data_IF_704251120367
#
_entry.id   IF_704251120367
#
_cell.length_a   1.000
_cell.length_b   1.000
_cell.length_c   1.000
_cell.angle_alpha   90.00
_cell.angle_beta   90.00
_cell.angle_gamma   90.00
#
_symmetry.space_group_name_H-M   'P 1'
#
loop_
_entity.id
_entity.type
_entity.pdbx_description
1 polymer ?
#
# COMPACT_ATOMS: atom_id res chain seq x y z
N UNK A 1 -10.60 -19.94 -25.80
CA UNK A 1 -10.02 -19.09 -24.60
C UNK A 1 -9.71 -19.64 -23.39
N UNK A 2 -8.43 -19.60 -23.11
CA UNK A 2 -8.00 -20.18 -22.00
C UNK A 2 -8.42 -20.13 -20.75
N UNK A 3 -9.28 -19.04 -20.59
CA UNK A 3 -9.82 -18.61 -19.03
C UNK A 3 -10.83 -18.02 -19.16
N UNK A 4 -11.49 -18.15 -18.34
CA UNK A 4 -12.89 -17.29 -17.88
C UNK A 4 -12.25 -15.44 -17.36
N UNK A 5 -11.34 -15.59 -17.08
CA UNK A 5 -10.69 -14.26 -16.82
C UNK A 5 -9.05 -14.43 -16.24
N UNK A 6 -8.50 -13.40 -16.77
CA UNK A 6 -7.02 -13.79 -16.47
C UNK A 6 -7.03 -12.38 -15.31
N UNK A 7 -6.18 -12.76 -14.55
CA UNK A 7 -5.49 -11.98 -13.57
C UNK A 7 -4.02 -11.24 -13.70
N UNK A 8 -3.99 -10.01 -14.03
CA UNK A 8 -2.65 -9.44 -13.92
C UNK A 8 -1.86 -8.66 -13.21
N UNK A 9 -1.13 -9.62 -12.52
CA UNK A 9 -0.70 -8.94 -10.86
C UNK A 9 -1.06 -10.23 -10.10
N UNK A 10 -0.02 -10.56 -9.08
CA UNK A 10 -0.43 -11.65 -8.32
C UNK A 10 -0.07 -11.04 -6.57
N UNK A 11 -0.47 -9.70 -6.38
CA UNK A 11 -0.20 -8.80 -5.55
C UNK A 11 -1.23 -9.46 -5.21
N UNK A 12 -2.13 -8.34 -3.38
CA UNK A 12 -2.78 -8.61 -2.74
C UNK A 12 -3.76 -8.34 -3.68
N UNK A 13 -4.17 -7.47 -4.22
CA UNK A 13 -5.73 -7.18 -4.82
C UNK A 13 -6.25 -8.31 -5.96
N UNK A 14 -4.90 -8.82 -6.57
CA UNK A 14 -5.06 -9.65 -7.83
C UNK A 14 -5.09 -11.09 -6.81
N UNK A 15 -4.78 -11.42 -5.85
CA UNK A 15 -4.90 -12.54 -5.02
C UNK A 15 -6.47 -12.74 -4.51
N UNK A 16 -6.94 -11.26 -4.10
CA UNK A 16 -8.51 -11.43 -3.64
C UNK A 16 -9.40 -11.43 -4.50
N UNK A 17 -9.02 -11.10 -5.92
CA UNK A 17 -10.01 -11.36 -6.68
C UNK A 17 -10.15 -12.90 -7.49
N UNK A 18 -8.87 -13.27 -7.42
CA UNK A 18 -8.55 -14.45 -7.90
C UNK A 18 -9.66 -15.49 -6.86
N UNK A 19 -9.47 -15.43 -6.06
CA UNK A 19 -10.22 -16.20 -4.37
C UNK A 19 -11.13 -15.99 -4.56
N UNK A 20 -11.88 -14.88 -4.98
CA UNK A 20 -13.59 -14.44 -5.08
C UNK A 20 -14.01 -15.26 -6.63
N UNK A 21 -13.43 -14.95 -7.75
CA UNK A 21 -13.82 -15.47 -8.96
C UNK A 21 -13.57 -16.98 -9.03
N UNK A 22 -13.06 -17.87 -7.91
CA UNK A 22 -13.04 -19.06 -7.90
C UNK A 22 -13.67 -19.97 -7.22
N UNK A 23 -14.51 -18.97 -5.64
CA UNK A 23 -15.40 -19.17 -5.29
C UNK A 23 -17.02 -19.13 -5.89
N UNK A 24 -16.86 -18.25 -7.26
CA UNK A 24 -17.83 -17.94 -7.79
C UNK A 24 -17.57 -18.99 -9.16
N UNK A 25 -17.16 -19.97 -8.88
CA UNK A 25 -16.69 -20.93 -9.83
C UNK A 25 -16.06 -20.65 -11.17
N UNK A 26 -15.16 -20.06 -11.55
CA UNK A 26 -14.63 -19.33 -12.86
C UNK A 26 -13.24 -19.97 -12.57
N UNK A 27 -13.15 -20.16 -13.75
CA UNK A 27 -11.34 -20.43 -14.09
C UNK A 27 -10.52 -19.20 -14.27
N UNK A 28 -9.47 -18.95 -13.83
CA UNK A 28 -8.30 -18.19 -13.48
C UNK A 28 -7.15 -18.47 -13.85
N UNK A 29 -6.65 -17.72 -14.99
CA UNK A 29 -5.09 -17.53 -15.06
C UNK A 29 -4.66 -16.35 -14.78
N UNK A 30 -3.74 -16.28 -13.49
CA UNK A 30 -2.83 -15.29 -13.47
C UNK A 30 -1.53 -15.34 -13.40
N UNK A 31 -1.20 -14.02 -14.03
CA UNK A 31 0.05 -13.73 -14.50
C UNK A 31 1.19 -12.28 -13.91
N UNK A 32 2.47 -12.97 -13.48
CA UNK A 32 2.84 -11.85 -12.76
C UNK A 32 4.62 -11.86 -13.54
N UNK A 33 4.87 -11.11 -13.35
CA UNK A 33 6.40 -10.91 -14.44
C UNK A 33 7.55 -11.06 -13.14
N UNK A 34 7.11 -11.25 -11.64
CA UNK A 34 8.35 -12.08 -10.98
C UNK A 34 8.12 -12.95 -10.38
N UNK A 35 9.30 -14.00 -9.83
CA UNK A 35 8.89 -15.23 -9.78
C UNK A 35 7.95 -15.98 -8.73
N UNK A 36 7.69 -16.75 -8.39
CA UNK A 36 7.03 -17.26 -6.83
C UNK A 36 7.36 -16.71 -5.93
N UNK A 37 8.42 -16.54 -5.46
CA UNK A 37 8.84 -15.97 -4.43
C UNK A 37 8.00 -14.46 -3.84
N UNK A 38 7.87 -13.45 -4.63
CA UNK A 38 7.08 -12.68 -4.83
C UNK A 38 5.72 -12.46 -4.42
N UNK A 39 5.51 -13.45 -4.31
CA UNK A 39 3.31 -13.60 -4.44
C UNK A 39 2.58 -13.13 -2.99
N UNK A 40 1.99 -11.99 -3.78
CA UNK A 40 1.59 -11.30 -2.56
C UNK A 40 2.13 -9.86 -2.77
N UNK A 41 2.93 -9.20 -3.73
CA UNK A 41 3.91 -8.23 -4.14
C UNK A 41 3.78 -7.06 -3.24
N UNK A 42 3.59 -5.78 -3.22
CA UNK A 42 4.68 -5.04 -2.22
C UNK A 42 3.73 -5.23 -1.04
N UNK A 43 2.23 -5.62 -0.75
CA UNK A 43 1.71 -5.98 0.55
C UNK A 43 2.20 -6.66 1.53
N UNK A 44 3.17 -7.36 1.10
CA UNK A 44 3.97 -8.16 1.72
C UNK A 44 4.84 -7.39 3.04
N UNK A 45 5.52 -6.63 2.46
CA UNK A 45 6.24 -5.47 3.42
C UNK A 45 5.60 -4.61 3.98
N UNK A 46 4.08 -4.58 3.69
CA UNK A 46 3.49 -3.28 4.98
C UNK A 46 3.73 -4.05 6.31
N UNK A 47 2.71 -2.78 6.97
CA UNK A 47 2.98 -2.86 8.61
C UNK A 47 1.38 -3.36 9.00
N UNK A 48 0.41 -4.18 7.78
CA UNK A 48 -0.40 -4.94 7.55
C UNK A 48 -1.59 -3.85 8.75
N UNK A 49 -1.89 -2.37 8.36
CA UNK A 49 -2.57 -1.90 8.76
C UNK A 49 -3.99 -1.56 7.70
N UNK A 50 -5.14 -1.86 8.64
CA UNK A 50 -6.54 -2.07 8.01
C UNK A 50 -7.48 -0.66 8.17
N UNK A 51 -7.93 0.08 7.17
CA UNK A 51 -9.03 0.63 7.85
C UNK A 51 -10.63 0.73 8.14
N UNK A 52 -10.98 0.26 9.58
CA UNK A 52 -12.02 -0.41 9.96
C UNK A 52 -12.50 1.04 10.83
N UNK A 53 -14.08 0.47 10.77
CA UNK A 53 -14.97 1.39 11.47
C UNK A 53 -16.00 1.19 12.66
N UNK A 54 -15.89 2.02 14.06
CA UNK A 54 -17.53 1.12 14.68
C UNK A 54 -16.60 -0.39 15.11
N UNK A 55 -15.70 -0.73 14.96
CA UNK A 55 -14.81 -1.84 15.04
C UNK A 55 -14.96 -2.61 17.22
N UNK A 56 -15.14 -4.01 17.08
CA UNK A 56 -14.73 -4.16 18.50
C UNK A 56 -13.60 -3.93 19.40
N UNK A 57 -12.54 -3.42 18.55
CA UNK A 57 -11.25 -3.44 18.53
C UNK A 57 -11.07 -1.52 19.44
N UNK A 58 -12.06 -0.95 18.58
CA UNK A 58 -12.09 0.62 18.84
C UNK A 58 -13.37 0.60 20.32
N UNK A 59 -14.57 -0.14 20.68
CA UNK A 59 -14.81 -0.09 21.07
C UNK A 59 -14.38 -0.42 22.70
N UNK A 60 -13.45 -1.34 22.58
CA UNK A 60 -12.58 -1.80 24.02
C UNK A 60 -11.99 -0.72 24.47
N UNK A 61 -11.23 0.34 23.41
CA UNK A 61 -10.67 1.52 23.99
C UNK A 61 -11.68 2.35 24.12
N UNK A 62 -12.99 2.58 24.04
CA UNK A 62 -13.31 3.22 24.54
C UNK A 62 -13.58 4.61 23.31
N UNK A 63 -13.13 4.09 21.73
CA UNK A 63 -13.36 4.90 20.73
C UNK A 63 -14.63 4.80 20.05
N UNK A 64 -15.51 5.98 19.85
CA UNK A 64 -16.54 6.01 19.16
C UNK A 64 -16.50 6.36 17.82
N UNK A 65 -17.49 5.52 17.23
CA UNK A 65 -16.59 5.96 16.09
C UNK A 65 -18.15 5.29 14.79
N UNK A 66 -18.06 5.86 13.78
CA UNK A 66 -19.72 5.25 13.25
C UNK A 66 -19.40 5.99 11.17
N UNK A 67 -20.01 5.07 10.20
CA UNK A 67 -20.18 5.15 9.04
C UNK A 67 -19.93 6.45 8.63
N UNK A 68 -20.88 7.53 8.92
CA UNK A 68 -21.53 8.66 8.71
C UNK A 68 -19.71 9.88 8.76
N UNK A 69 -19.36 9.59 10.66
CA UNK A 69 -18.20 10.39 11.23
C UNK A 69 -16.72 9.90 10.02
N UNK A 70 -17.00 8.75 9.56
CA UNK A 70 -15.65 7.89 9.09
C UNK A 70 -15.87 9.05 7.14
N UNK A 71 -17.13 8.67 6.90
CA UNK A 71 -17.48 9.49 5.74
C UNK A 71 -17.14 11.03 5.57
N UNK A 72 -17.42 11.54 6.55
CA UNK A 72 -17.65 13.00 6.88
C UNK A 72 -15.78 13.02 6.97
N UNK A 73 -15.15 12.67 7.77
CA UNK A 73 -13.63 12.28 7.47
C UNK A 73 -12.98 12.31 6.34
N UNK A 74 -13.49 11.16 5.65
CA UNK A 74 -13.11 11.13 4.16
C UNK A 74 -13.26 12.31 3.44
N UNK A 75 -14.38 12.70 3.22
CA UNK A 75 -14.82 13.86 2.35
C UNK A 75 -13.95 15.28 2.48
N UNK A 76 -13.25 15.34 4.32
CA UNK A 76 -12.88 16.66 4.38
C UNK A 76 -10.93 15.45 4.47
N UNK A 77 -10.82 14.77 3.93
CA UNK A 77 -9.05 14.17 3.81
C UNK A 77 -9.09 14.16 1.92
N UNK A 78 -9.94 13.75 1.80
CA UNK A 78 -9.86 13.45 0.17
C UNK A 78 -9.08 14.11 -0.80
N UNK A 79 -10.06 15.79 -0.77
CA UNK A 79 -9.67 16.65 -1.88
C UNK A 79 -10.53 16.48 -3.27
N UNK A 80 -11.50 15.91 -3.21
CA UNK A 80 -12.48 16.03 -4.73
C UNK A 80 -12.66 17.33 -4.47
N UNK A 81 -12.35 17.84 -5.99
CA UNK A 81 -12.49 19.37 -6.09
C UNK A 81 -12.52 19.32 -7.68
N UNK A 82 -12.22 17.87 -8.44
CA UNK A 82 -12.52 17.78 -9.56
C UNK A 82 -14.04 17.17 -10.36
N UNK A 83 -15.08 17.85 -10.02
CA UNK A 83 -15.85 17.50 -10.87
C UNK A 83 -16.58 16.17 -9.98
N UNK A 84 -16.50 16.00 -9.14
CA UNK A 84 -17.14 14.73 -8.12
C UNK A 84 -18.55 14.17 -8.91
N UNK A 85 -19.25 15.51 -8.66
CA UNK A 85 -20.68 14.92 -8.76
C UNK A 85 -21.03 14.89 -10.48
N UNK A 86 -19.98 14.85 -11.24
CA UNK A 86 -20.05 14.67 -12.92
C UNK A 86 -19.66 13.21 -13.16
N UNK A 87 -19.94 12.65 -14.10
CA UNK A 87 -19.72 10.90 -14.27
C UNK A 87 -18.23 11.05 -14.83
N UNK A 88 -18.04 12.25 -16.04
CA UNK A 88 -17.23 12.50 -16.84
C UNK A 88 -16.08 12.84 -15.61
N UNK A 89 -16.15 13.81 -14.48
CA UNK A 89 -15.50 14.16 -13.57
C UNK A 89 -14.48 13.48 -13.19
N UNK A 90 -12.94 14.04 -13.09
CA UNK A 90 -11.66 13.02 -12.42
C UNK A 90 -12.37 12.49 -10.90
N UNK A 91 -13.05 12.95 -10.54
CA UNK A 91 -13.23 12.54 -8.60
C UNK A 91 -14.46 11.50 -8.89
N UNK A 92 -15.46 11.67 -9.57
CA UNK A 92 -16.50 11.26 -9.49
C UNK A 92 -16.37 9.56 -8.90
N UNK A 93 -15.77 8.78 -10.18
CA UNK A 93 -15.32 7.39 -9.39
C UNK A 93 -14.58 7.06 -8.09
N UNK A 94 -13.71 8.25 -7.89
CA UNK A 94 -13.17 7.83 -6.67
C UNK A 94 -13.75 8.26 -5.45
N UNK A 95 -14.47 8.74 -5.66
CA UNK A 95 -15.41 9.20 -4.64
C UNK A 95 -16.62 8.09 -4.45
N UNK A 96 -17.04 7.48 -5.59
CA UNK A 96 -17.89 6.37 -5.37
C UNK A 96 -17.32 4.99 -4.88
N UNK A 97 -16.22 4.97 -5.32
CA UNK A 97 -15.26 4.17 -4.53
C UNK A 97 -15.17 4.15 -3.07
N UNK A 98 -14.65 5.33 -2.67
CA UNK A 98 -14.48 5.91 -0.86
C UNK A 98 -15.83 5.52 -0.20
N UNK A 99 -17.01 6.19 -1.12
CA UNK A 99 -18.12 5.50 0.12
C UNK A 99 -18.49 4.60 0.48
N UNK A 100 -18.38 3.07 -0.77
CA UNK A 100 -18.70 2.20 -0.98
C UNK A 100 -17.34 1.50 0.17
N UNK A 101 -16.10 2.26 0.17
CA UNK A 101 -15.07 1.21 1.35
C UNK A 101 -15.46 2.27 2.28
N UNK A 102 -15.89 2.84 2.93
CA UNK A 102 -16.09 3.25 4.24
C UNK A 102 -17.41 2.80 4.70
N UNK A 103 -18.57 2.06 3.87
CA UNK A 103 -19.80 1.63 4.06
C UNK A 103 -19.01 -0.47 4.37
N UNK A 104 -18.40 -0.48 3.38
CA UNK A 104 -17.53 -1.82 4.05
C UNK A 104 -16.82 -1.91 5.12
N UNK A 105 -16.01 -1.08 4.99
CA UNK A 105 -15.28 -0.86 6.51
C UNK A 105 -15.51 -0.91 7.80
N UNK A 106 -17.06 -0.20 7.32
CA UNK A 106 -18.33 -0.24 9.30
C UNK A 106 -19.38 -1.14 9.01
N UNK A 107 -19.21 -1.88 8.19
CA UNK A 107 -20.17 -3.16 7.94
C UNK A 107 -19.46 -4.24 7.81
N UNK A 108 -19.21 -5.24 6.57
CA UNK A 108 -18.70 -6.32 6.58
C UNK A 108 -17.35 -6.56 6.94
N UNK A 109 -16.58 -6.09 6.25
CA UNK A 109 -15.02 -6.28 6.22
C UNK A 109 -14.47 -7.15 7.28
N UNK A 110 -15.00 -6.37 8.53
CA UNK A 110 -14.30 -6.96 9.40
C UNK A 110 -14.65 -8.77 10.25
N UNK A 111 -16.03 -8.72 9.89
CA UNK A 111 -16.36 -10.04 10.13
C UNK A 111 -15.78 -11.07 8.75
N UNK A 112 -16.16 -10.42 7.59
CA UNK A 112 -15.35 -11.30 6.37
C UNK A 112 -13.99 -11.66 6.72
N UNK A 113 -13.03 -10.40 7.23
CA UNK A 113 -11.62 -10.79 7.63
C UNK A 113 -11.30 -12.05 8.06
N UNK A 114 -11.95 -11.74 9.33
CA UNK A 114 -11.98 -12.40 10.36
C UNK A 114 -12.57 -14.00 10.32
N UNK A 115 -13.49 -14.20 9.43
CA UNK A 115 -14.36 -15.48 8.82
C UNK A 115 -13.02 -16.32 8.06
N UNK A 116 -12.19 -15.65 7.40
CA UNK A 116 -10.77 -15.91 6.47
C UNK A 116 -9.61 -16.33 7.57
N UNK A 117 -9.79 -15.89 8.88
CA UNK A 117 -8.56 -15.94 9.87
C UNK A 117 -7.72 -15.14 9.98
N UNK A 118 -8.33 -13.74 9.86
CA UNK A 118 -7.31 -12.55 9.78
C UNK A 118 -7.40 -12.54 11.43
N UNK A 119 -6.75 -11.55 11.94
CA UNK A 119 -6.40 -11.56 13.56
C UNK A 119 -5.72 -10.27 13.48
N UNK A 120 -6.31 -9.27 14.82
CA UNK A 120 -5.86 -7.68 14.53
C UNK A 120 -4.99 -7.72 15.96
N UNK A 121 -3.99 -6.98 16.33
CA UNK A 121 -3.72 -6.54 17.37
C UNK A 121 -4.78 -5.80 18.00
N UNK A 122 -4.55 -6.00 19.61
CA UNK A 122 -5.58 -5.20 20.00
C UNK A 122 -5.88 -3.43 20.64
N UNK A 123 -4.73 -3.23 19.88
CA UNK A 123 -4.80 -1.55 20.04
C UNK A 123 -4.82 -1.46 18.41
N UNK A 124 -5.69 0.14 18.54
CA UNK A 124 -6.00 0.83 17.00
C UNK A 124 -5.11 1.80 17.38
N UNK A 125 -4.52 2.65 16.55
CA UNK A 125 -3.65 3.73 16.05
C UNK A 125 -4.26 4.42 15.10
N UNK A 126 -3.64 5.72 14.94
CA UNK A 126 -3.40 7.06 13.59
C UNK A 126 -2.33 5.97 12.63
N UNK A 127 -3.27 6.60 11.90
CA UNK A 127 -2.33 5.75 10.18
C UNK A 127 -1.73 7.62 10.36
N UNK A 128 -3.02 8.75 10.05
CA UNK A 128 -2.57 10.27 10.32
C UNK A 128 -3.75 10.41 10.20
N UNK A 129 -3.87 11.80 10.68
CA UNK A 129 -4.96 12.72 11.13
C UNK A 129 -5.22 13.41 10.05
N UNK A 130 -4.53 14.05 9.10
CA UNK A 130 -4.24 14.94 7.58
C UNK A 130 -5.29 16.06 7.90
N UNK A 131 -5.49 16.39 6.50
CA UNK A 131 -6.65 17.64 6.72
C UNK A 131 -6.28 18.83 6.28
N UNK A 132 -5.00 19.03 6.39
CA UNK A 132 -4.26 20.84 6.22
C UNK A 132 -4.27 20.93 4.66
N UNK A 133 -4.13 20.01 3.80
CA UNK A 133 -4.34 20.38 2.01
C UNK A 133 -5.31 20.16 1.45
N UNK A 134 -6.28 19.30 2.84
CA UNK A 134 -7.87 19.04 1.93
C UNK A 134 -8.60 19.84 2.68
N UNK A 135 -10.15 20.27 2.33
CA UNK A 135 -10.78 20.93 2.61
C UNK A 135 -11.65 21.27 4.28
N UNK A 136 -10.82 19.64 4.49
CA UNK A 136 -11.74 19.50 6.19
C UNK A 136 -10.54 18.92 7.04
N UNK A 137 -11.17 18.72 8.45
CA UNK A 137 -10.55 18.18 9.63
C UNK A 137 -9.82 17.14 9.68
N UNK A 138 -10.16 16.11 8.57
CA UNK A 138 -9.18 14.51 8.52
C UNK A 138 -10.16 13.80 8.96
N UNK A 139 -9.38 12.87 9.95
CA UNK A 139 -9.71 11.50 10.67
C UNK A 139 -9.93 12.35 12.35
N UNK A 140 -11.18 11.86 12.37
CA UNK A 140 -11.49 12.49 13.97
C UNK A 140 -11.28 11.48 15.20
N UNK A 141 -10.87 10.59 14.79
CA UNK A 141 -10.83 9.09 15.23
C UNK A 141 -9.81 8.39 15.10
N UNK A 142 -9.07 7.41 15.59
CA UNK A 142 -8.19 6.18 15.15
C UNK A 142 -8.84 5.11 14.42
N UNK A 143 -8.12 4.84 13.42
CA UNK A 143 -8.87 3.60 12.68
C UNK A 143 -8.19 2.50 12.15
N UNK A 144 -6.33 2.98 12.57
CA UNK A 144 -5.69 1.62 11.65
C UNK A 144 -5.71 0.25 12.50
N UNK A 145 -5.99 -0.64 12.17
CA UNK A 145 -6.17 -1.39 12.77
C UNK A 145 -5.00 -2.67 12.61
N UNK A 146 -3.70 -2.91 13.22
CA UNK A 146 -2.17 -3.58 12.72
C UNK A 146 -2.96 -5.05 12.87
N UNK A 147 -2.54 -6.10 11.39
CA UNK A 147 -2.79 -7.13 11.44
C UNK A 147 -2.05 -7.72 12.26
N UNK A 148 -2.07 -8.46 12.52
CA UNK A 148 -1.52 -9.88 13.76
C UNK A 148 -0.52 -10.55 12.67
N UNK A 149 0.46 -10.68 12.83
CA UNK A 149 1.59 -11.07 11.19
C UNK A 149 1.26 -10.14 10.39
N UNK A 150 1.32 -8.77 10.27
CA UNK A 150 1.51 -7.79 9.65
C UNK A 150 1.37 -8.31 8.10
N UNK A 151 1.91 -7.62 6.81
CA UNK A 151 1.01 -7.73 5.60
C UNK A 151 1.28 -9.31 5.06
N UNK A 152 2.38 -9.93 5.34
CA UNK A 152 1.85 -11.69 5.66
C UNK A 152 0.76 -11.76 6.04
N UNK A 153 0.33 -11.38 7.16
CA UNK A 153 -0.76 -12.03 7.67
C UNK A 153 -2.11 -11.37 7.38
N UNK A 154 -2.21 -10.50 6.34
CA UNK A 154 -2.76 -9.81 5.59
C UNK A 154 -3.29 -11.11 3.96
N UNK A 155 -2.27 -11.50 3.68
CA UNK A 155 -1.95 -12.31 2.54
C UNK A 155 -2.43 -13.85 2.92
N UNK A 156 -2.12 -13.76 3.98
CA UNK A 156 -1.69 -15.61 4.11
C UNK A 156 -3.48 -16.20 3.60
N UNK A 157 -4.55 -15.58 3.90
CA UNK A 157 -5.52 -16.55 3.88
C UNK A 157 -6.28 -16.28 2.42
N UNK A 158 -5.54 -15.17 1.72
CA UNK A 158 -5.69 -15.50 0.22
C UNK A 158 -5.15 -16.12 -0.77
N UNK A 159 -3.75 -15.93 -0.20
CA UNK A 159 -2.47 -17.13 -0.64
C UNK A 159 -2.76 -18.37 -0.28
N UNK A 160 -3.26 -18.54 0.80
CA UNK A 160 -3.97 -20.36 0.75
C UNK A 160 -4.99 -20.42 -0.08
N UNK A 161 -6.05 -19.60 -0.39
CA UNK A 161 -7.34 -19.85 -1.20
C UNK A 161 -6.70 -20.16 -2.44
N UNK A 162 -6.04 -19.28 -3.13
CA UNK A 162 -5.81 -19.31 -4.06
C UNK A 162 -4.75 -20.48 -4.62
N UNK A 163 -3.81 -21.22 -3.77
CA UNK A 163 -3.15 -22.43 -3.34
C UNK A 163 -4.48 -23.20 -3.39
N UNK A 164 -5.02 -23.85 -2.91
CA UNK A 164 -6.16 -24.42 -2.80
C UNK A 164 -6.83 -24.54 -4.09
N UNK A 165 -7.32 -23.62 -5.00
CA UNK A 165 -8.30 -23.54 -6.21
C UNK A 165 -6.89 -23.57 -7.38
N UNK A 166 -5.32 -23.19 -7.26
CA UNK A 166 -4.66 -24.12 -8.01
C UNK A 166 -4.53 -25.69 -8.00
N UNK A 167 -4.54 -26.29 -6.74
CA UNK A 167 -4.43 -27.85 -6.72
C UNK A 167 -6.00 -28.27 -7.08
N UNK A 168 -6.90 -27.74 -6.97
CA UNK A 168 -8.41 -28.14 -7.53
C UNK A 168 -8.03 -28.21 -9.31
N UNK A 169 -7.20 -27.27 -9.74
CA UNK A 169 -7.57 -26.89 -11.36
C UNK A 169 -8.65 -25.50 -11.34
N UNK A 170 -8.64 -24.87 -10.47
CA UNK A 170 -9.56 -23.94 -11.14
C UNK A 170 -8.24 -22.66 -11.35
N UNK A 171 -7.43 -22.07 -10.79
CA UNK A 171 -6.53 -21.44 -10.88
C UNK A 171 -5.00 -21.88 -11.73
N UNK A 172 -4.76 -21.33 -12.66
CA UNK A 172 -3.28 -21.33 -13.19
C UNK A 172 -2.59 -19.89 -13.24
N UNK A 173 -1.03 -20.33 -11.96
CA UNK A 173 -0.55 -19.25 -12.04
C UNK A 173 1.04 -19.14 -12.66
N UNK A 174 0.81 -18.43 -13.69
CA UNK A 174 2.02 -18.27 -14.16
C UNK A 174 2.84 -16.75 -14.06
N UNK A 175 3.92 -17.01 -13.34
CA UNK A 175 5.07 -16.17 -13.04
C UNK A 175 6.05 -16.45 -14.16
N UNK A 176 6.91 -15.10 -13.96
CA UNK A 176 7.58 -14.77 -14.92
C UNK A 176 7.03 -14.45 -16.17
N UNK A 177 5.57 -14.25 -15.95
CA UNK A 177 5.02 -13.56 -17.83
C UNK A 177 4.84 -11.91 -17.30
N UNK A 178 5.48 -11.51 -18.18
CA UNK A 178 5.29 -10.39 -18.17
C UNK A 178 4.31 -9.64 -19.17
N UNK A 179 3.05 -8.80 -18.74
CA UNK A 179 2.17 -8.44 -19.67
C UNK A 179 2.90 -7.22 -20.34
N UNK A 180 2.74 -7.14 -21.67
CA UNK A 180 3.28 -5.70 -22.29
C UNK A 180 2.20 -5.03 -23.45
N UNK A 181 0.47 -5.85 -23.38
CA UNK A 181 -0.09 -5.23 -24.11
C UNK A 181 -1.29 -6.12 -23.71
N UNK A 182 -2.60 -5.41 -23.69
CA UNK A 182 -4.41 -6.03 -23.82
C UNK A 182 -4.48 -5.51 -24.71
N UNK A 183 -5.13 -6.99 -25.19
CA UNK A 183 -5.44 -7.58 -26.88
C UNK A 183 -6.86 -6.55 -26.72
N UNK A 184 -7.15 -5.87 -27.37
CA UNK A 184 -8.41 -5.42 -27.87
C UNK A 184 -9.05 -5.85 -29.45
N UNK A 185 -10.28 -6.24 -28.77
CA UNK A 185 -10.78 -6.82 -30.33
C UNK A 185 -12.33 -6.27 -30.26
N UNK A 186 -12.36 -5.82 -30.97
CA UNK A 186 -14.13 -5.09 -31.53
C UNK A 186 -14.57 -3.85 -30.18
N UNK A 187 -13.41 -3.40 -30.01
CA UNK A 187 -13.62 -2.34 -28.80
C UNK A 187 -13.62 -2.91 -27.28
N UNK A 188 -13.58 -4.65 -27.48
CA UNK A 188 -13.34 -4.75 -26.08
C UNK A 188 -12.29 -5.74 -25.30
N UNK A 189 -11.21 -5.83 -24.82
CA UNK A 189 -10.14 -6.26 -23.94
C UNK A 189 -10.58 -7.69 -23.87
N UNK A 190 -9.84 -8.43 -24.58
CA UNK A 190 -10.27 -10.19 -24.81
C UNK A 190 -8.92 -10.74 -24.70
N UNK A 191 -8.44 -10.04 -23.84
CA UNK A 191 -6.51 -11.24 -24.08
C UNK A 191 -6.01 -10.13 -23.05
N UNK A 192 -4.68 -10.94 -23.35
CA UNK A 192 -3.05 -10.12 -22.82
C UNK A 192 -2.17 -10.63 -24.15
N UNK A 193 -1.29 -9.98 -24.26
CA UNK A 193 0.27 -10.56 -24.67
C UNK A 193 1.27 -10.07 -23.93
N UNK A 194 2.10 -10.72 -24.14
CA UNK A 194 3.70 -10.13 -23.34
C UNK A 194 4.76 -11.45 -23.30
N UNK A 195 5.83 -11.08 -22.69
CA UNK A 195 7.12 -11.91 -22.55
C UNK A 195 7.33 -12.20 -21.70
N UNK A 196 7.82 -14.03 -22.31
CA UNK A 196 7.92 -15.26 -20.82
C UNK A 196 9.36 -14.25 -20.74
N UNK A 197 9.64 -14.21 -19.56
CA UNK A 197 11.04 -14.13 -18.69
C UNK A 197 12.41 -15.35 -18.28
N UNK A 198 13.46 -15.16 -18.33
CA UNK A 198 13.83 -16.57 -18.04
C UNK A 198 13.59 -16.57 -16.40
N UNK A 199 13.55 -17.60 -16.42
CA UNK A 199 13.59 -18.17 -14.97
C UNK A 199 14.42 -17.81 -13.60
N UNK A 200 14.12 -17.15 -12.71
CA UNK A 200 14.87 -16.57 -11.35
C UNK A 200 14.24 -17.21 -9.76
N UNK A 201 15.45 -17.33 -9.06
CA UNK A 201 15.20 -18.00 -8.22
C UNK A 201 15.59 -16.28 -6.69
N UNK A 202 15.34 -15.24 -7.43
CA UNK A 202 15.51 -14.29 -6.73
C UNK A 202 14.50 -14.02 -5.43
N UNK A 203 15.25 -13.67 -4.43
CA UNK A 203 14.55 -13.99 -3.16
C UNK A 203 13.63 -12.73 -3.12
N UNK A 204 12.68 -12.91 -2.03
CA UNK A 204 11.36 -11.60 -2.32
C UNK A 204 11.86 -10.42 -2.32
N UNK A 205 11.52 -9.30 -2.93
CA UNK A 205 12.01 -8.10 -3.02
C UNK A 205 13.34 -7.77 -3.82
N UNK A 206 14.19 -8.85 -4.51
CA UNK A 206 15.37 -8.77 -4.73
C UNK A 206 15.05 -8.64 -6.07
N UNK A 207 15.56 -7.41 -7.27
CA UNK A 207 15.81 -7.50 -8.12
C UNK A 207 15.80 -9.03 -9.03
N UNK A 208 14.77 -9.16 -10.02
CA UNK A 208 14.97 -10.20 -10.64
C UNK A 208 14.96 -9.73 -11.87
N UNK A 209 15.57 -11.19 -12.98
CA UNK A 209 16.31 -10.67 -14.42
C UNK A 209 14.81 -9.90 -15.21
N UNK A 210 15.30 -9.78 -16.67
CA UNK A 210 14.21 -9.27 -17.18
C UNK A 210 14.43 -9.59 -18.64
N UNK A 211 14.97 -10.79 -18.79
CA UNK A 211 16.15 -11.39 -19.70
C UNK A 211 14.76 -12.14 -20.18
N UNK A 212 14.23 -11.67 -21.83
CA UNK A 212 12.97 -12.24 -22.12
C UNK A 212 13.53 -13.88 -22.68
N UNK A 213 12.96 -14.51 -22.52
CA UNK A 213 13.00 -16.51 -22.69
C UNK A 213 11.79 -16.76 -23.71
N UNK A 214 10.96 -16.21 -23.90
CA UNK A 214 9.77 -16.21 -25.27
C UNK A 214 8.68 -15.13 -25.24
N UNK A 215 7.71 -15.41 -26.04
CA UNK A 215 6.54 -14.30 -25.76
C UNK A 215 5.65 -15.64 -25.36
N UNK A 216 4.08 -14.70 -24.71
CA UNK A 216 3.35 -15.73 -24.78
C UNK A 216 1.79 -14.51 -25.00
N UNK A 217 0.58 -15.27 -25.15
CA UNK A 217 -0.85 -14.53 -25.66
C UNK A 217 -1.68 -15.81 -25.03
N UNK A 218 -2.77 -15.21 -24.33
CA UNK A 218 -3.77 -15.51 -23.63
C UNK A 218 -4.93 -14.80 -23.53
N UNK A 219 -6.06 -15.38 -23.86
CA UNK A 219 -7.49 -14.95 -24.13
C UNK A 219 -8.16 -15.45 -23.42
N UNK A 220 -9.31 -14.26 -22.83
CA UNK A 220 -10.07 -14.03 -22.12
C UNK A 220 -11.60 -13.22 -22.15
N UNK A 221 -13.01 -13.53 -21.92
CA UNK A 221 -13.46 -12.66 -22.04
C UNK A 221 -13.53 -11.33 -21.04
N UNK A 222 -12.72 -11.18 -19.94
CA UNK A 222 -12.18 -10.20 -19.08
C UNK A 222 -10.84 -10.24 -18.42
N UNK A 223 -10.60 -9.06 -18.31
CA UNK A 223 -9.39 -9.02 -18.00
C UNK A 223 -9.31 -7.77 -16.61
N UNK A 224 -8.79 -8.44 -15.47
CA UNK A 224 -8.65 -7.72 -14.06
C UNK A 224 -7.12 -7.19 -14.14
N UNK A 225 -6.68 -5.91 -14.11
CA UNK A 225 -5.61 -5.30 -14.02
C UNK A 225 -5.51 -4.79 -12.43
N UNK A 226 -4.60 -5.47 -11.91
CA UNK A 226 -4.56 -5.53 -10.72
C UNK A 226 -2.50 -5.14 -10.13
N UNK A 227 -1.80 -4.39 -10.87
CA UNK A 227 -0.12 -4.77 -11.25
C UNK A 227 0.42 -3.99 -10.63
N UNK A 228 -0.27 -3.27 -9.38
CA UNK A 228 0.09 -2.64 -8.56
C UNK A 228 0.07 -0.74 -8.83
N UNK A 229 1.11 -0.08 -8.53
CA UNK A 229 1.37 1.50 -8.33
C UNK A 229 2.56 1.81 -8.68
N UNK A 230 2.83 3.09 -8.57
CA UNK A 230 4.10 3.51 -8.98
C UNK A 230 5.27 4.01 -8.46
N UNK A 231 5.54 3.63 -7.49
CA UNK A 231 6.34 3.76 -6.42
C UNK A 231 7.49 3.36 -6.33
N UNK A 232 8.08 2.96 -7.16
CA UNK A 232 9.75 2.46 -7.31
C UNK A 232 10.28 3.36 -8.87
N UNK A 233 9.06 3.80 -9.42
CA UNK A 233 9.50 4.54 -11.09
C UNK A 233 9.36 6.37 -10.28
N UNK A 234 10.78 6.27 -9.99
CA UNK A 234 10.73 7.61 -9.57
C UNK A 234 10.60 9.42 -11.07
N UNK A 235 10.81 8.60 -11.97
CA UNK A 235 10.71 10.04 -13.05
C UNK A 235 8.51 9.59 -13.46
N UNK A 236 8.34 8.80 -13.51
CA UNK A 236 6.56 8.39 -13.25
C UNK A 236 6.48 9.29 -12.40
N UNK A 237 6.54 9.31 -10.83
CA UNK A 237 6.13 10.10 -10.03
C UNK A 237 6.61 11.39 -10.00
N UNK A 238 7.91 12.16 -10.61
CA UNK A 238 8.10 13.36 -11.09
C UNK A 238 7.45 13.65 -12.09
N UNK A 239 7.06 13.26 -13.02
CA UNK A 239 6.15 13.63 -14.19
C UNK A 239 4.74 13.48 -13.92
N UNK A 240 4.15 13.30 -12.92
CA UNK A 240 2.96 13.44 -11.89
C UNK A 240 2.96 14.00 -11.23
N UNK A 241 4.26 14.78 -11.21
CA UNK A 241 3.65 15.45 -9.69
C UNK A 241 3.08 16.33 -9.17
N UNK A 242 2.08 16.58 -8.14
CA UNK A 242 0.93 17.37 -8.00
C UNK A 242 1.84 19.11 -7.34
N UNK A 243 1.26 20.31 -8.79
CA UNK A 243 1.35 21.56 -8.43
C UNK A 243 1.39 22.00 -7.17
N UNK A 244 0.20 21.65 -6.28
CA UNK A 244 -0.05 21.84 -4.85
C UNK A 244 0.74 21.50 -3.42
N UNK A 245 1.78 20.87 -4.64
CA UNK A 245 3.08 20.62 -3.66
C UNK A 245 4.55 21.68 -4.17
N UNK A 246 4.31 22.13 -4.59
CA UNK A 246 5.62 22.50 -4.85
C UNK A 246 6.73 21.62 -6.05
N UNK A 247 7.56 22.55 -6.43
CA UNK A 247 8.15 21.35 -6.55
C UNK A 247 8.71 19.71 -6.46
N UNK A 248 9.02 19.22 -6.91
CA UNK A 248 9.59 17.51 -6.42
C UNK A 248 10.48 17.57 -6.21
N UNK A 249 10.66 16.62 -4.71
CA UNK A 249 12.21 16.26 -4.16
C UNK A 249 13.31 16.16 -5.05
N UNK A 250 14.41 16.70 -5.26
CA UNK A 250 15.26 15.58 -5.68
C UNK A 250 15.59 14.15 -5.20
N UNK A 251 15.94 14.07 -4.33
CA UNK A 251 15.90 12.90 -3.44
C UNK A 251 15.21 12.25 -3.16
N UNK A 252 14.72 10.95 -3.46
CA UNK A 252 13.46 10.22 -3.22
C UNK A 252 14.29 8.53 -2.51
N UNK A 253 13.67 7.92 -2.02
CA UNK A 253 14.06 6.72 -1.10
C UNK A 253 12.69 5.80 -1.40
N UNK A 254 13.17 4.72 -2.05
CA UNK A 254 12.05 3.39 -2.55
C UNK A 254 11.25 3.02 -1.20
N UNK A 255 10.20 3.28 -0.96
CA UNK A 255 9.71 2.13 0.02
C UNK A 255 8.96 0.70 -0.42
N UNK A 256 9.00 1.06 -1.86
CA UNK A 256 8.55 -0.55 -2.22
C UNK A 256 9.69 -1.16 -3.26
N UNK A 257 9.01 -2.50 -3.95
CA UNK A 257 10.35 -3.36 -4.35
C UNK A 257 10.30 -2.41 -6.22
N UNK A 258 11.31 -2.66 -6.74
CA UNK A 258 11.62 -2.41 -8.40
C UNK A 258 10.49 -2.91 -9.08
N UNK A 259 9.75 -4.01 -9.08
CA UNK A 259 8.76 -4.27 -9.71
C UNK A 259 7.54 -3.63 -9.77
N UNK A 260 7.22 -2.40 -8.51
CA UNK A 260 5.78 -1.36 -8.45
C UNK A 260 6.42 -0.69 -9.47
N UNK A 261 6.78 -0.80 -10.42
CA UNK A 261 6.89 0.11 -11.67
C UNK A 261 5.64 1.25 -12.50
N UNK A 262 4.87 0.91 -12.20
CA UNK A 262 3.40 1.52 -12.98
C UNK A 262 3.29 1.17 -14.14
N UNK A 263 4.14 0.15 -14.82
CA UNK A 263 3.73 -0.08 -16.56
C UNK A 263 2.42 -0.23 -16.83
N UNK A 264 1.26 -0.72 -16.33
CA UNK A 264 0.36 -1.12 -16.70
C UNK A 264 -0.70 0.26 -16.82
N UNK A 265 -0.41 0.69 -16.44
CA UNK A 265 -0.83 2.67 -16.39
C UNK A 265 -1.09 3.15 -18.26
N UNK A 266 0.17 2.55 -18.38
CA UNK A 266 0.02 3.11 -20.28
C UNK A 266 -0.12 2.12 -20.92
N UNK A 267 0.24 0.66 -20.35
CA UNK A 267 -0.79 -0.14 -21.24
C UNK A 267 -2.25 -0.10 -21.34
N UNK A 268 -2.43 -0.04 -20.84
CA UNK A 268 -4.00 0.53 -20.00
C UNK A 268 -4.44 1.60 -20.57
N UNK A 269 -3.80 2.69 -20.90
CA UNK A 269 -4.65 3.62 -21.38
C UNK A 269 -4.45 3.31 -23.07
N UNK A 270 -3.39 2.94 -23.42
CA UNK A 270 -3.03 2.03 -24.83
C UNK A 270 -4.36 1.74 -25.68
N UNK A 271 -5.16 0.54 -24.59
CA UNK A 271 -5.94 -0.55 -24.74
C UNK A 271 -7.50 1.21 -24.41
N UNK A 272 -7.62 1.84 -23.88
CA UNK A 272 -8.73 3.02 -24.03
C UNK A 272 -9.10 2.95 -22.73
N UNK A 273 -8.85 2.73 -21.82
CA UNK A 273 -8.58 3.08 -20.03
C UNK A 273 -8.39 4.42 -19.99
N UNK A 274 -9.25 5.19 -19.26
CA UNK A 274 -9.40 6.50 -18.60
C UNK A 274 -8.70 6.73 -17.08
N UNK A 275 -7.13 6.80 -17.38
CA UNK A 275 -6.71 7.56 -16.02
C UNK A 275 -6.94 8.87 -15.59
N UNK A 276 -7.18 8.92 -14.44
CA UNK A 276 -7.78 10.11 -13.91
C UNK A 276 -6.88 10.27 -12.55
N UNK A 277 -7.18 11.46 -12.13
CA UNK A 277 -6.31 12.20 -10.51
C UNK A 277 -4.60 11.28 -10.42
N UNK A 278 -3.82 11.73 -11.89
CA UNK A 278 -2.79 10.98 -11.46
C UNK A 278 -1.94 11.75 -10.45
N UNK A 279 -1.98 12.75 -10.46
CA UNK A 279 -0.93 13.94 -9.48
C UNK A 279 -1.52 13.21 -8.04
N UNK A 280 -2.60 12.75 -7.53
CA UNK A 280 -3.26 12.09 -6.36
C UNK A 280 -2.56 11.40 -5.97
N UNK A 281 -0.90 11.42 -5.36
CA UNK A 281 -0.01 10.54 -5.07
C UNK A 281 0.00 10.70 -3.28
N UNK A 282 0.24 9.87 -2.42
CA UNK A 282 0.38 9.54 -1.17
C UNK A 282 2.13 8.96 -0.65
N UNK A 283 2.37 10.67 -0.34
CA UNK A 283 3.98 10.46 0.14
C UNK A 283 4.55 10.45 1.45
N UNK A 284 4.92 9.90 2.13
CA UNK A 284 5.80 10.12 3.74
C UNK A 284 6.94 10.51 3.51
N UNK A 285 7.12 11.38 4.82
CA UNK A 285 8.25 12.68 4.52
C UNK A 285 9.14 12.06 5.96
N UNK A 286 9.04 11.22 6.63
CA UNK A 286 9.49 10.07 7.66
C UNK A 286 9.93 9.18 7.12
N UNK A 287 10.45 9.21 5.92
CA UNK A 287 11.29 8.38 5.59
C UNK A 287 12.86 8.34 5.81
N UNK A 288 13.62 7.17 5.79
CA UNK A 288 15.22 6.96 5.97
C UNK A 288 15.76 6.25 4.79
N UNK A 289 16.98 5.98 4.36
CA UNK A 289 17.48 4.99 4.04
C UNK A 289 18.00 3.96 5.13
N UNK A 290 17.43 2.57 5.01
CA UNK A 290 17.20 1.54 5.13
C UNK A 290 18.44 0.92 5.22
N UNK A 291 19.22 0.57 6.79
CA UNK A 291 20.48 0.15 6.84
C UNK A 291 21.03 -1.16 6.58
N UNK A 292 19.91 -2.26 5.87
CA UNK A 292 20.23 -3.80 5.43
C UNK A 292 19.20 -3.28 4.17
N UNK A 293 19.30 -3.01 3.14
CA UNK A 293 18.70 -2.59 2.12
C UNK A 293 17.73 -4.14 1.40
N UNK A 294 16.83 -4.04 1.41
CA UNK A 294 16.63 -5.41 0.27
C UNK A 294 16.67 -4.90 -1.12
N UNK A 295 16.16 -3.73 -1.86
CA UNK A 295 16.11 -3.06 -3.03
C UNK A 295 17.38 -1.83 -3.48
N UNK A 296 17.46 -1.45 -3.94
CA UNK A 296 17.73 -0.24 -4.44
C UNK A 296 17.21 0.86 -3.95
N UNK A 297 18.01 1.99 -3.33
CA UNK A 297 17.40 2.65 -2.61
C UNK A 297 15.98 2.81 -1.36
N UNK A 298 16.34 1.62 -0.78
CA UNK A 298 15.02 1.16 0.33
C UNK A 298 15.01 1.98 1.49
N UNK A 299 14.28 2.59 1.42
CA UNK A 299 13.50 3.52 2.31
C UNK A 299 12.53 3.11 3.28
N UNK A 300 12.64 3.10 4.29
CA UNK A 300 11.65 2.97 5.83
C UNK A 300 11.24 4.05 6.32
N UNK A 301 9.87 4.05 6.90
CA UNK A 301 9.21 4.94 7.91
C UNK A 301 9.58 4.68 8.33
N UNK A 302 9.94 5.97 9.37
CA UNK A 302 10.03 5.60 11.14
C UNK A 302 8.55 6.20 11.38
N UNK A 303 8.18 5.99 12.90
CA UNK A 303 7.55 6.69 13.63
C UNK A 303 7.71 7.28 15.23
N UNK A 304 8.04 8.55 14.56
CA UNK A 304 8.88 9.00 15.70
C UNK A 304 8.34 9.63 16.81
N UNK A 305 6.75 8.97 17.13
CA UNK A 305 6.37 9.61 18.31
C UNK A 305 5.78 11.47 18.33
N UNK A 306 4.87 11.24 18.84
CA UNK A 306 4.55 12.72 18.95
C UNK A 306 5.33 13.46 19.99
N UNK A 307 6.22 13.20 20.65
CA UNK A 307 7.19 14.06 21.53
C UNK A 307 8.49 14.39 20.79
N UNK A 308 8.34 13.74 19.73
CA UNK A 308 9.83 14.63 19.25
C UNK A 308 9.53 15.34 18.57
N UNK A 309 11.00 16.39 18.30
CA UNK A 309 11.16 17.54 18.03
C UNK A 309 11.53 17.40 16.18
N UNK A 310 10.07 17.82 15.41
CA UNK A 310 10.35 17.55 14.10
C UNK A 310 10.96 19.58 13.44
N UNK A 311 12.50 19.60 12.84
CA UNK A 311 12.92 20.84 12.36
C UNK A 311 13.17 20.90 11.03
N UNK A 312 13.27 21.95 10.75
CA UNK A 312 13.31 21.84 8.79
C UNK A 312 14.89 21.49 8.95
N UNK A 313 15.19 21.63 7.36
CA UNK A 313 16.35 21.97 6.61
C UNK A 313 17.49 22.48 7.52
N UNK A 314 17.20 23.89 8.28
CA UNK A 314 17.86 24.53 8.68
C UNK A 314 17.83 24.95 10.08
N UNK A 315 17.36 23.91 10.61
CA UNK A 315 17.26 23.84 12.47
C UNK A 315 15.63 24.20 12.51
N UNK A 316 14.88 25.27 12.32
CA UNK A 316 14.26 25.85 12.82
C UNK A 316 12.45 24.58 13.07
N UNK A 317 11.76 24.60 13.62
CA UNK A 317 10.81 23.61 14.23
C UNK A 317 9.83 24.07 13.23
N UNK A 318 9.08 23.15 12.48
CA UNK A 318 7.77 23.54 12.15
C UNK A 318 6.72 23.91 13.09
N UNK A 319 6.11 24.76 12.23
CA UNK A 319 4.67 25.34 12.93
C UNK A 319 3.40 24.64 12.77
N UNK A 320 2.22 24.40 13.83
CA UNK A 320 1.34 24.03 13.47
C UNK A 320 0.68 23.88 12.43
N UNK A 321 0.01 23.01 11.66
CA UNK A 321 -0.13 21.58 12.09
C UNK A 321 0.96 20.74 11.99
N UNK A 322 1.92 20.68 11.38
CA UNK A 322 3.29 20.02 11.15
C UNK A 322 3.70 19.06 12.13
N UNK A 323 3.20 18.36 12.78
CA UNK A 323 3.50 17.72 13.68
C UNK A 323 3.73 15.96 12.73
N UNK A 324 4.83 15.55 13.76
CA UNK A 324 5.15 13.92 13.50
C UNK A 324 3.80 13.17 13.46
N UNK A 325 3.46 12.36 12.59
CA UNK A 325 2.81 11.45 11.97
C UNK A 325 1.02 12.63 12.20
N UNK A 326 1.33 13.31 12.17
CA UNK A 326 -0.13 14.25 12.05
C UNK A 326 -0.54 14.53 10.34
N UNK A 327 0.15 15.19 9.77
CA UNK A 327 -0.65 15.12 8.36
C UNK A 327 0.78 15.33 7.28
N UNK A 328 1.52 13.88 6.76
CA UNK A 328 2.76 14.20 5.75
C UNK A 328 2.42 15.02 4.48
N UNK A 329 1.54 15.06 3.83
CA UNK A 329 1.29 15.82 2.84
C UNK A 329 1.62 17.10 2.65
N UNK A 330 0.36 17.86 4.22
CA UNK A 330 1.15 19.69 4.73
C UNK A 330 2.53 19.50 5.00
N UNK A 331 3.21 18.41 5.99
CA UNK A 331 4.48 18.57 5.99
C UNK A 331 5.56 18.01 5.04
N UNK A 332 4.92 17.60 4.43
CA UNK A 332 6.21 17.66 2.55
C UNK A 332 6.20 18.93 1.67
N UNK A 333 4.76 19.29 1.44
CA UNK A 333 4.90 20.94 1.50
C UNK A 333 5.75 22.23 2.22
N UNK A 334 5.57 22.15 3.29
CA UNK A 334 6.65 22.50 4.22
C UNK A 334 7.87 22.36 4.25
N UNK A 335 8.09 21.53 4.10
CA UNK A 335 10.14 20.78 3.59
C UNK A 335 10.38 21.19 2.23
N UNK A 336 9.73 21.16 1.65
CA UNK A 336 9.67 21.72 0.09
C UNK A 336 9.91 23.03 -0.21
N UNK A 337 9.01 23.60 0.36
CA UNK A 337 8.83 25.76 0.58
C UNK A 337 9.92 25.78 1.23
N UNK A 338 10.94 25.18 1.96
CA UNK A 338 12.59 25.73 2.61
C UNK A 338 13.33 26.03 1.64
N UNK A 339 13.03 24.91 -0.03
CA UNK A 339 14.10 24.65 -0.94
C UNK A 339 15.02 23.27 -0.59
N UNK A 340 14.45 23.37 0.50
CA UNK A 340 15.40 21.68 0.61
C UNK A 340 14.46 20.45 0.18
N UNK A 341 15.25 19.32 0.44
CA UNK A 341 14.43 18.15 0.21
C UNK A 341 14.87 17.22 1.66
N UNK A 342 14.89 17.79 2.48
CA UNK A 342 15.23 16.46 4.06
C UNK A 342 14.94 17.83 5.45
N UNK A 343 14.40 17.55 6.62
CA UNK A 343 14.25 17.45 8.01
C UNK A 343 15.30 16.91 8.79
N UNK A 344 15.11 17.21 9.65
CA UNK A 344 15.53 16.44 11.11
C UNK A 344 14.59 15.90 11.94
N UNK A 345 14.70 15.05 13.04
CA UNK A 345 13.90 14.58 14.15
C UNK A 345 15.31 15.00 14.72
N UNK A 346 14.98 15.20 16.18
CA UNK A 346 15.88 15.57 17.41
C UNK A 346 14.71 14.47 18.72
N UNK A 347 15.33 13.56 18.91
CA UNK A 347 14.47 12.76 19.40
C UNK A 347 15.61 12.33 21.17
N UNK A 348 14.98 12.10 22.05
CA UNK A 348 16.12 11.39 23.41
C UNK A 348 15.52 9.77 23.48
N UNK A 349 16.88 9.23 24.37
CA UNK A 349 16.85 8.06 24.17
C UNK A 349 15.33 7.58 24.89
N UNK A 350 14.99 8.15 25.70
CA UNK A 350 13.53 8.12 26.68
C UNK A 350 12.07 8.02 25.71
N UNK A 351 12.09 9.28 24.57
CA UNK A 351 11.03 9.05 23.61
C UNK A 351 11.63 8.08 22.78
N UNK A 352 12.69 7.61 21.80
CA UNK A 352 12.56 5.82 21.38
C UNK A 352 12.29 4.98 22.23
N UNK A 353 12.38 4.73 23.47
CA UNK A 353 12.06 3.49 24.28
C UNK A 353 10.89 3.62 24.14
N UNK A 354 9.88 4.78 23.83
CA UNK A 354 8.50 4.63 24.56
C UNK A 354 8.41 4.84 23.35
N UNK A 355 7.86 5.56 22.46
CA UNK A 355 7.35 6.00 21.41
C UNK A 355 7.86 5.77 20.05
N UNK A 356 8.78 5.69 19.58
CA UNK A 356 9.47 4.90 18.44
C UNK A 356 9.22 3.99 18.27
N UNK A 357 8.61 4.05 16.52
CA UNK A 357 8.60 2.59 16.37
C UNK A 357 8.71 2.18 14.41
N UNK A 358 9.23 1.62 14.01
CA UNK A 358 9.81 1.14 12.45
C UNK A 358 8.32 0.67 11.41
N UNK A 359 7.88 1.28 10.38
CA UNK A 359 6.72 0.71 9.91
C UNK A 359 7.62 -0.44 8.71
N UNK A 360 6.73 -1.52 8.45
CA UNK A 360 7.13 -2.37 7.30
C UNK A 360 7.08 -3.90 8.15
N UNK A 361 6.97 -5.01 7.55
CA UNK A 361 6.88 -6.21 7.84
C UNK A 361 8.26 -6.68 8.57
N UNK A 362 9.20 -6.45 8.01
CA UNK A 362 10.70 -6.84 7.82
C UNK A 362 11.25 -5.91 9.20
N UNK A 363 10.74 -4.84 9.92
CA UNK A 363 10.78 -3.95 10.79
C UNK A 363 10.50 -4.54 11.58
N UNK A 364 9.29 -5.28 11.85
CA UNK A 364 8.62 -5.74 12.90
C UNK A 364 8.82 -6.99 13.19
N UNK A 365 9.62 -8.01 12.86
CA UNK A 365 9.88 -9.38 12.57
C UNK A 365 9.07 -10.42 13.88
N UNK A 366 8.83 -9.89 15.24
CA UNK A 366 8.14 -10.18 16.41
C UNK A 366 6.28 -10.47 15.97
N UNK A 367 6.01 -8.86 15.14
CA UNK A 367 4.36 -9.09 14.78
C UNK A 367 4.28 -9.79 13.64
N UNK A 368 5.06 -9.61 12.87
CA UNK A 368 5.11 -10.65 11.56
C UNK A 368 5.44 -12.13 11.86
N UNK A 369 6.36 -11.95 12.62
CA UNK A 369 6.28 -13.72 13.07
C UNK A 369 5.50 -14.50 14.29
N UNK A 370 4.25 -13.43 14.79
CA UNK A 370 3.78 -13.67 15.62
C UNK A 370 4.03 -14.45 16.99
N UNK A 371 5.29 -13.54 17.37
CA UNK A 371 6.06 -14.14 18.22
C UNK A 371 5.26 -13.35 19.50
N UNK A 372 4.20 -14.42 20.42
CA UNK A 372 3.84 -13.35 21.60
C UNK A 372 5.12 -12.59 22.92
N UNK A 373 6.20 -13.63 22.58
CA UNK A 373 6.58 -13.42 24.08
C UNK A 373 8.32 -12.27 23.63
N UNK A 374 8.49 -12.52 22.18
CA UNK A 374 9.28 -10.62 21.62
C UNK A 374 8.07 -9.62 22.02
N UNK A 375 7.04 -9.54 21.63
CA UNK A 375 5.77 -8.30 21.59
C UNK A 375 5.58 -8.12 22.85
N UNK A 376 5.59 -9.34 23.58
CA UNK A 376 5.35 -8.75 25.38
C UNK A 376 6.76 -7.90 25.71
N UNK A 377 7.50 -8.55 25.14
CA UNK A 377 8.97 -7.71 25.55
C UNK A 377 9.40 -6.02 24.76
N UNK A 378 8.64 -5.74 24.02
CA UNK A 378 8.26 -4.60 24.11
C UNK A 378 8.00 -3.74 24.96
N UNK A 379 7.07 -4.02 26.24
CA UNK A 379 6.62 -3.81 27.33
C UNK A 379 7.89 -3.62 28.53
N UNK A 380 8.59 -3.84 27.93
CA UNK A 380 10.20 -3.49 29.13
C UNK A 380 10.63 -2.46 28.57
N UNK A 381 11.14 -2.01 29.68
CA UNK A 381 12.60 -0.89 29.23
C UNK A 381 13.55 -0.96 28.44
N UNK A 382 13.36 -0.28 27.59
CA UNK A 382 14.47 -0.49 26.50
C UNK A 382 13.82 -0.54 24.84
N UNK A 383 14.99 0.13 23.64
CA UNK A 383 14.29 0.09 22.52
C UNK A 383 13.95 -1.45 22.18
N UNK A 384 13.03 -1.80 20.99
CA UNK A 384 13.11 -3.11 20.76
C UNK A 384 13.95 -3.75 19.38
N UNK A 385 14.16 -4.62 19.19
CA UNK A 385 15.28 -5.41 18.62
C UNK A 385 15.76 -4.54 17.20
N UNK A 386 14.18 -4.30 16.36
CA UNK A 386 14.69 -3.38 15.08
C UNK A 386 15.18 -1.93 15.64
N UNK A 387 14.51 -1.46 16.64
CA UNK A 387 14.40 -0.08 16.90
C UNK A 387 16.41 -0.08 17.17
N UNK A 388 16.33 -0.96 18.00
CA UNK A 388 18.07 -1.28 18.58
C UNK A 388 18.94 -1.09 17.28
N UNK A 389 18.80 -2.02 16.28
CA UNK A 389 19.29 -1.94 14.94
C UNK A 389 19.53 -0.79 14.29
N UNK A 390 18.50 0.12 14.22
CA UNK A 390 18.20 1.88 13.87
C UNK A 390 19.31 2.19 14.69
N UNK A 391 19.14 2.14 15.75
CA UNK A 391 20.37 3.02 17.02
C UNK A 391 21.94 3.15 17.29
N UNK A 392 22.63 1.41 16.54
CA UNK A 392 23.48 1.06 16.57
C UNK A 392 24.39 1.61 15.53
#
# INVERSE_FOLDING_TARGET
>A
MDADVIVVGAGLAGLVATAELCDAGRRVIVVDQEPRASLGGQAYWSFGGLFLVGSPEQRRMRIRDSADLAWQDWLGSAGFDRDAGDPAGEDHWARRWAQAYVEFAAGEKRAWLHGLGVRFFPVVGWAERGGHLADGHGNSVPRFHITWGTGPGVLEPFVRRVRAAEKAGHVELRFRHRVDELVVTAGAVTGVRGTVLEASDAARGTASSRTPAGDFELSAPAVVVASGGIGADHELIRAAWPERLGRAPRRMITGVPAHVDGRMLAISETAGARLTNRDRMWHYTEGIANWDPIWPGHGIRILPGPSSLWLDARGRRFGAPNFPGFDTLATLKAILDTGYDYSWFVTTHKIVEKEFALSGSEQNPDLTGRNIRQVLGRAAPGPTGPVRAFLD
#
